data_IF_991122344829
#
_entry.id   IF_991122344829
#
_cell.length_a   1.000
_cell.length_b   1.000
_cell.length_c   1.000
_cell.angle_alpha   90.00
_cell.angle_beta   90.00
_cell.angle_gamma   90.00
#
_symmetry.space_group_name_H-M   'P 1'
#
loop_
_entity.id
_entity.type
_entity.pdbx_description
1 polymer ?
#
# COMPACT_ATOMS: atom_id res chain seq x y z
N UNK A 1 13.39 -9.97 7.07
CA UNK A 1 14.20 -10.36 6.17
C UNK A 1 13.41 -9.48 4.68
N UNK A 2 14.22 -8.35 4.06
CA UNK A 2 13.76 -7.66 3.40
C UNK A 2 13.61 -8.59 1.89
N UNK A 3 12.81 -8.79 1.19
CA UNK A 3 13.15 -9.79 -0.25
C UNK A 3 13.61 -9.26 -1.31
N UNK A 4 12.66 -7.61 -1.36
CA UNK A 4 12.25 -7.08 -2.90
C UNK A 4 12.45 -5.72 -2.11
N UNK A 5 13.00 -4.54 -2.82
CA UNK A 5 13.02 -3.00 -2.72
C UNK A 5 12.94 -2.48 -3.78
N UNK A 6 11.50 -1.56 -4.13
CA UNK A 6 11.20 -0.78 -5.15
C UNK A 6 11.47 0.14 -5.06
N UNK A 7 11.50 1.36 -5.61
CA UNK A 7 11.67 2.76 -5.78
C UNK A 7 10.64 3.07 -6.23
N UNK A 8 9.59 3.91 -5.36
CA UNK A 8 8.44 4.28 -6.04
C UNK A 8 8.31 5.55 -6.63
N UNK A 9 8.83 6.81 -6.11
CA UNK A 9 9.48 7.88 -5.95
C UNK A 9 10.21 8.56 -4.86
N UNK A 10 10.72 9.71 -5.45
CA UNK A 10 11.85 10.02 -4.52
C UNK A 10 11.57 10.38 -2.91
N UNK A 11 12.19 9.66 -2.10
CA UNK A 11 12.18 9.50 -0.86
C UNK A 11 10.90 8.09 -0.34
N UNK A 12 10.48 7.84 -1.37
CA UNK A 12 9.09 6.36 -1.56
C UNK A 12 9.81 5.13 -1.66
N UNK A 13 9.90 4.37 -0.69
CA UNK A 13 10.14 2.72 -1.19
C UNK A 13 8.69 1.91 -1.12
N UNK A 14 8.76 0.84 -1.67
CA UNK A 14 7.92 -0.66 -1.33
C UNK A 14 9.29 -1.64 -1.00
N UNK A 15 9.03 -2.29 0.34
CA UNK A 15 9.67 -3.39 0.38
C UNK A 15 8.93 -4.65 0.91
N UNK A 16 9.25 -5.56 0.50
CA UNK A 16 8.41 -6.56 0.14
C UNK A 16 9.53 -7.67 1.20
N UNK A 17 8.87 -7.89 2.17
CA UNK A 17 9.53 -8.28 3.69
C UNK A 17 8.84 -9.64 4.19
N UNK A 18 9.54 -10.74 3.87
CA UNK A 18 9.15 -12.00 4.95
C UNK A 18 8.71 -12.03 6.07
N UNK A 19 7.74 -12.55 6.49
CA UNK A 19 6.76 -11.94 7.16
C UNK A 19 5.85 -13.08 7.43
N UNK A 20 6.09 -14.70 7.58
CA UNK A 20 4.93 -15.54 7.06
C UNK A 20 3.28 -15.39 8.40
N UNK A 21 3.97 -15.16 9.71
CA UNK A 21 2.79 -15.70 10.53
C UNK A 21 1.89 -14.63 10.38
N UNK A 22 2.64 -13.01 9.83
CA UNK A 22 1.57 -12.05 9.76
C UNK A 22 0.69 -11.65 8.20
N UNK A 23 1.79 -12.15 7.40
CA UNK A 23 0.93 -12.45 5.88
C UNK A 23 -0.30 -13.37 6.32
N UNK A 24 -0.44 -14.89 7.02
CA UNK A 24 -1.36 -15.61 6.62
C UNK A 24 -2.47 -15.20 7.92
N UNK A 25 -2.50 -13.95 8.67
CA UNK A 25 -3.02 -13.37 9.79
C UNK A 25 -3.42 -12.44 8.96
N UNK A 26 -3.43 -11.62 7.65
CA UNK A 26 -3.52 -10.35 7.15
C UNK A 26 -4.84 -9.99 6.63
N UNK A 27 -5.57 -9.07 6.82
CA UNK A 27 -6.73 -8.56 6.03
C UNK A 27 -6.46 -7.09 6.22
N UNK A 28 -7.51 -6.62 4.70
CA UNK A 28 -7.37 -5.19 4.33
C UNK A 28 -7.85 -4.27 5.42
N UNK A 29 -6.93 -3.35 5.26
CA UNK A 29 -7.36 -2.05 6.47
C UNK A 29 -5.92 -2.07 7.95
N UNK A 30 -5.53 -3.40 8.02
CA UNK A 30 -4.45 -3.55 8.87
C UNK A 30 -3.48 -3.15 8.92
N UNK A 31 -2.82 -2.88 9.95
CA UNK A 31 -1.09 -2.25 9.63
C UNK A 31 -0.17 -3.18 10.76
N UNK A 32 1.03 -2.84 10.74
CA UNK A 32 2.07 -3.54 11.42
C UNK A 32 2.85 -2.37 12.34
N UNK A 33 3.51 -2.91 13.16
CA UNK A 33 4.32 -2.20 14.06
C UNK A 33 5.84 -2.46 14.00
N UNK A 34 6.96 -1.79 13.13
CA UNK A 34 8.22 -1.84 12.86
C UNK A 34 9.41 -1.12 13.98
N UNK A 35 9.72 -1.94 14.05
CA UNK A 35 11.49 -1.54 14.92
C UNK A 35 12.46 -2.18 13.88
N UNK A 36 12.90 -0.60 13.67
CA UNK A 36 14.22 -0.90 12.29
C UNK A 36 15.46 -1.37 13.05
N UNK A 37 15.98 -0.99 13.97
CA UNK A 37 17.23 -1.26 14.67
C UNK A 37 16.51 -1.61 16.42
N UNK A 38 17.40 -2.34 17.50
CA UNK A 38 16.75 -2.43 18.76
C UNK A 38 16.86 -1.23 19.57
N UNK A 39 17.20 -0.52 19.56
CA UNK A 39 16.64 0.78 19.90
C UNK A 39 15.87 2.17 19.25
N UNK A 40 15.63 1.75 18.32
CA UNK A 40 14.69 2.43 17.50
C UNK A 40 13.14 2.83 17.97
N UNK A 41 12.37 3.48 17.39
CA UNK A 41 11.48 3.85 17.57
C UNK A 41 10.40 2.76 16.94
N UNK A 42 9.19 2.05 17.41
CA UNK A 42 8.15 1.31 17.19
C UNK A 42 7.16 2.50 15.84
N UNK A 43 7.37 2.12 14.27
CA UNK A 43 6.64 3.08 13.48
C UNK A 43 5.22 1.86 13.30
N UNK A 44 4.25 3.01 13.15
CA UNK A 44 3.01 2.03 12.57
C UNK A 44 3.18 2.22 10.62
N UNK A 45 3.15 0.95 10.20
CA UNK A 45 3.06 1.22 8.82
C UNK A 45 2.13 0.56 8.21
N UNK A 46 1.27 0.54 6.98
CA UNK A 46 -0.04 -0.72 6.99
C UNK A 46 0.28 -1.11 6.10
N UNK A 47 -0.23 -2.27 6.32
CA UNK A 47 -0.04 -3.64 4.96
C UNK A 47 -0.62 -2.71 3.91
N UNK A 48 0.14 -2.87 2.82
CA UNK A 48 0.03 -2.38 1.32
C UNK A 48 -0.41 -3.17 0.68
N UNK A 49 -0.15 -5.20 1.07
CA UNK A 49 -0.52 -5.74 0.51
C UNK A 49 0.18 -7.08 1.00
N UNK A 50 -0.05 -8.44 0.84
CA UNK A 50 0.41 -9.54 1.66
C UNK A 50 0.47 -10.85 0.84
N UNK A 51 1.12 -11.91 0.58
CA UNK A 51 1.26 -13.23 0.20
C UNK A 51 1.15 -14.01 1.00
N UNK A 52 -0.20 -14.87 1.54
CA UNK A 52 0.16 -15.65 2.25
C UNK A 52 0.86 -17.16 2.29
N UNK A 53 0.71 -17.59 0.57
CA UNK A 53 1.60 -18.74 0.63
C UNK A 53 3.25 -18.77 0.15
N UNK A 54 3.74 -16.92 -0.31
CA UNK A 54 5.19 -16.63 -0.29
C UNK A 54 5.63 -16.29 0.89
N UNK A 55 4.19 -16.47 2.25
CA UNK A 55 4.61 -15.65 3.45
C UNK A 55 5.61 -13.76 3.69
N UNK A 56 4.73 -13.54 2.46
CA UNK A 56 5.67 -11.73 2.21
C UNK A 56 4.59 -10.66 3.01
N UNK A 57 4.24 -9.72 3.28
CA UNK A 57 3.87 -8.64 3.68
C UNK A 57 4.56 -7.46 2.87
N UNK A 58 3.96 -6.30 2.14
CA UNK A 58 4.40 -5.19 1.65
C UNK A 58 4.27 -3.86 2.16
N UNK A 59 5.08 -3.22 2.70
CA UNK A 59 4.91 -1.76 3.27
C UNK A 59 5.47 -0.93 2.56
N UNK A 60 5.26 -0.06 2.53
CA UNK A 60 5.40 1.35 1.41
C UNK A 60 5.55 2.57 2.70
N UNK A 61 7.13 3.04 2.54
CA UNK A 61 7.75 3.69 3.80
C UNK A 61 8.21 5.15 3.12
N UNK A 62 7.88 6.25 3.17
CA UNK A 62 8.18 7.21 2.79
C UNK A 62 9.14 8.01 3.87
N UNK A 63 10.38 8.39 3.32
CA UNK A 63 11.59 9.01 4.14
C UNK A 63 11.42 10.16 5.33
N UNK A 64 10.72 10.25 5.89
CA UNK A 64 9.95 11.38 7.09
C UNK A 64 10.56 11.81 8.38
N UNK A 65 11.33 10.84 8.64
CA UNK A 65 11.48 10.98 10.23
C UNK A 65 13.05 9.86 10.19
N UNK A 66 13.89 9.76 11.44
CA UNK A 66 14.57 9.08 11.41
C UNK A 66 14.37 7.37 11.49
N UNK A 67 13.43 7.26 11.93
CA UNK A 67 13.13 5.47 11.84
C UNK A 67 12.33 5.30 10.46
N UNK A 68 11.96 6.09 9.65
CA UNK A 68 10.86 6.08 8.26
C UNK A 68 12.46 6.14 7.77
N UNK A 69 13.56 6.66 7.60
CA UNK A 69 14.62 7.24 6.81
C UNK A 69 15.49 6.07 7.20
N UNK A 70 15.95 5.43 7.94
CA UNK A 70 16.46 4.27 8.31
C UNK A 70 15.88 3.05 7.50
N UNK A 71 14.61 2.81 7.71
CA UNK A 71 14.02 2.10 6.69
C UNK A 71 14.20 2.03 5.49
N UNK A 72 13.79 2.99 5.33
CA UNK A 72 13.70 3.27 3.45
C UNK A 72 15.09 3.18 2.68
N UNK A 73 16.04 3.30 3.64
CA UNK A 73 17.43 2.70 2.88
C UNK A 73 18.34 1.79 3.36
N UNK A 74 17.20 0.79 3.96
CA UNK A 74 17.19 -0.62 3.70
C UNK A 74 17.32 -1.61 2.65
N UNK A 75 17.92 -2.40 2.11
CA UNK A 75 18.69 -3.02 0.68
C UNK A 75 18.08 -4.51 1.46
N UNK A 76 18.00 -4.97 0.05
CA UNK A 76 17.57 -6.35 -0.18
C UNK A 76 18.45 -7.38 0.66
N UNK A 77 17.95 -9.07 1.75
CA UNK A 77 19.23 -8.91 2.28
C UNK A 77 18.73 -8.65 3.86
N UNK A 78 19.02 -7.59 3.67
CA UNK A 78 18.91 -6.87 5.54
C UNK A 78 17.71 -7.18 6.10
N UNK A 79 18.03 -7.50 7.55
CA UNK A 79 16.93 -8.18 8.24
C UNK A 79 16.00 -6.40 9.39
N UNK A 80 15.12 -6.35 9.14
CA UNK A 80 14.27 -5.58 9.98
C UNK A 80 14.17 -6.07 11.70
N UNK A 81 14.57 -5.48 12.70
CA UNK A 81 14.86 -5.83 14.13
C UNK A 81 13.44 -6.66 14.39
N UNK A 82 12.42 -5.86 14.22
CA UNK A 82 11.04 -6.74 14.77
C UNK A 82 9.79 -6.09 14.34
N UNK A 83 9.23 -7.11 14.01
CA UNK A 83 8.03 -6.53 13.00
C UNK A 83 6.75 -6.92 14.01
N UNK A 84 5.59 -6.38 14.64
CA UNK A 84 4.20 -7.20 15.62
C UNK A 84 3.01 -6.69 14.85
N UNK A 85 2.23 -7.46 14.91
CA UNK A 85 1.53 -7.23 13.77
C UNK A 85 0.48 -8.74 13.47
N UNK A 86 -0.64 -8.89 12.57
CA UNK A 86 -1.28 -7.69 12.19
C UNK A 86 -2.09 -7.14 12.91
N UNK A 87 -1.94 -5.54 13.24
CA UNK A 87 -2.65 -4.71 14.03
C UNK A 87 -3.92 -3.85 13.67
N UNK A 88 -4.92 -3.72 14.45
CA UNK A 88 -6.05 -2.72 14.02
C UNK A 88 -7.28 -3.60 13.09
N UNK A 89 -8.32 -3.48 13.44
CA UNK A 89 -9.49 -3.75 13.18
C UNK A 89 -9.22 -4.38 11.41
N UNK A 90 -10.07 -5.20 10.42
CA UNK A 90 -10.03 -5.09 9.42
C UNK A 90 -11.04 -4.15 8.97
N UNK A 91 -11.11 -3.45 7.37
CA UNK A 91 -12.08 -2.93 7.48
C UNK A 91 -13.50 -3.86 6.90
N UNK A 92 -14.03 -3.18 7.26
CA UNK A 92 -15.88 -3.70 7.04
C UNK A 92 -15.75 -3.47 5.51
N UNK A 93 -16.39 -4.56 4.67
CA UNK A 93 -16.39 -4.59 3.59
C UNK A 93 -17.70 -5.12 3.23
N UNK A 94 -18.38 -4.25 2.31
CA UNK A 94 -20.27 -5.09 2.02
C UNK A 94 -20.28 -5.10 0.23
N UNK A 95 -20.94 -5.59 -0.03
CA UNK A 95 -21.69 -6.12 -1.37
C UNK A 95 -22.51 -5.17 -1.30
N UNK A 96 -22.46 -4.16 -2.49
CA UNK A 96 -23.74 -2.95 -3.07
C UNK A 96 -24.49 -3.43 -4.12
N UNK A 97 -25.67 -4.01 -4.31
CA UNK A 97 -26.23 -4.46 -4.95
C UNK A 97 -26.95 -3.71 -5.86
N UNK A 98 -27.28 -2.17 -5.59
CA UNK A 98 -28.15 -1.14 -6.42
C UNK A 98 -26.97 -0.36 -7.31
N UNK A 99 -26.28 -0.52 -7.79
CA UNK A 99 -25.50 0.07 -8.98
C UNK A 99 -24.98 1.28 -7.48
N UNK A 100 -24.46 1.16 -6.59
CA UNK A 100 -24.02 2.17 -5.76
C UNK A 100 -22.33 2.13 -6.13
N UNK A 101 -21.90 2.96 -5.79
CA UNK A 101 -19.92 2.83 -6.16
C UNK A 101 -19.39 3.37 -4.74
N UNK A 102 -18.27 2.19 -4.61
CA UNK A 102 -17.22 2.87 -3.71
C UNK A 102 -16.85 4.00 -3.89
N UNK A 103 -16.22 4.81 -3.55
CA UNK A 103 -15.60 6.25 -3.60
C UNK A 103 -13.77 6.11 -2.89
N UNK A 104 -12.56 5.81 -3.33
CA UNK A 104 -11.95 6.28 -2.44
C UNK A 104 -10.83 7.30 -2.48
N UNK A 105 -10.91 8.10 -1.49
CA UNK A 105 -9.53 9.07 -2.25
C UNK A 105 -8.66 8.59 -1.47
N UNK A 106 -7.34 9.65 -2.12
CA UNK A 106 -5.67 9.04 -1.89
C UNK A 106 -4.96 10.08 -1.97
N UNK A 107 -4.27 10.33 -1.07
CA UNK A 107 -3.13 11.62 -1.39
C UNK A 107 -1.78 10.97 -0.94
N UNK A 108 -0.96 10.78 -2.07
CA UNK A 108 0.87 10.25 -2.09
C UNK A 108 0.65 9.04 -1.04
N UNK A 109 1.48 8.82 -0.03
CA UNK A 109 1.59 7.74 0.52
C UNK A 109 0.44 7.45 1.37
N UNK A 110 -0.80 7.68 1.02
CA UNK A 110 -2.51 7.36 1.71
C UNK A 110 -3.16 6.46 0.57
N UNK A 111 -2.60 6.53 -0.98
CA UNK A 111 -2.32 5.14 -1.49
C UNK A 111 -2.45 3.90 -0.81
N UNK A 112 -1.52 3.56 -0.78
CA UNK A 112 -1.21 2.05 0.03
C UNK A 112 -2.45 1.72 0.62
N UNK A 113 -2.35 2.26 2.35
CA UNK A 113 -3.84 2.10 2.64
C UNK A 113 -5.10 1.94 2.31
N UNK A 114 -5.53 2.20 1.20
CA UNK A 114 -6.44 1.62 0.56
C UNK A 114 -6.88 1.20 -0.39
N UNK A 115 -5.69 0.69 -1.12
CA UNK A 115 -5.76 -0.33 -2.24
C UNK A 115 -6.12 -1.83 -1.75
N UNK A 116 -5.53 -2.70 -0.69
CA UNK A 116 -6.20 -3.80 -0.36
C UNK A 116 -7.92 -3.84 0.23
N UNK A 117 -8.26 -2.76 0.15
CA UNK A 117 -9.14 -2.42 0.77
C UNK A 117 -10.16 -2.32 -0.80
N UNK A 118 -9.57 -1.60 -1.56
CA UNK A 118 -10.53 -0.79 -2.96
C UNK A 118 -10.14 -2.90 -3.53
N UNK A 119 -9.26 -3.65 -3.32
CA UNK A 119 -8.94 -4.79 -4.04
C UNK A 119 -10.36 -5.47 -3.61
N UNK A 120 -10.36 -5.50 -2.13
CA UNK A 120 -11.54 -6.63 -2.02
C UNK A 120 -12.63 -5.45 -2.81
N UNK A 121 -13.41 -4.78 -2.38
CA UNK A 121 -14.54 -4.08 -3.01
C UNK A 121 -14.91 -5.15 -4.37
N UNK A 122 -13.54 -4.55 -5.35
CA UNK A 122 -13.43 -5.33 -6.29
C UNK A 122 -13.81 -7.03 -6.41
N UNK A 123 -13.49 -7.71 -5.95
CA UNK A 123 -13.27 -8.72 -6.04
C UNK A 123 -14.81 -9.57 -5.30
N UNK A 124 -15.36 -8.57 -4.58
CA UNK A 124 -16.68 -8.73 -4.16
C UNK A 124 -17.94 -8.12 -5.14
N UNK A 125 -17.42 -7.83 -6.82
CA UNK A 125 -18.21 -7.22 -7.66
C UNK A 125 -18.72 -6.01 -7.57
N UNK A 126 -18.26 -4.51 -6.63
CA UNK A 126 -18.60 -3.54 -6.04
C UNK A 126 -18.01 -2.47 -7.51
N UNK A 127 -18.95 -1.50 -7.92
CA UNK A 127 -17.95 -0.36 -8.63
C UNK A 127 -17.15 0.75 -7.58
N UNK A 128 -16.04 0.58 -7.86
CA UNK A 128 -14.77 1.80 -7.37
C UNK A 128 -14.35 2.57 -7.96
N UNK A 129 -14.55 4.02 -7.19
CA UNK A 129 -13.95 5.33 -8.09
C UNK A 129 -12.59 5.47 -7.15
N UNK A 130 -11.76 5.20 -7.87
CA UNK A 130 -10.48 5.86 -6.90
C UNK A 130 -9.93 6.99 -7.28
N UNK A 131 -10.02 8.15 -6.52
CA UNK A 131 -9.38 9.60 -6.71
C UNK A 131 -8.07 9.40 -6.05
N UNK A 132 -6.86 9.71 -7.15
CA UNK A 132 -6.09 9.82 -6.04
C UNK A 132 -5.19 10.95 -6.41
N UNK A 133 -4.68 11.60 -5.51
CA UNK A 133 -3.91 12.95 -5.55
C UNK A 133 -2.40 13.04 -5.30
N UNK A 134 -1.61 13.85 -5.77
CA UNK A 134 -0.38 13.94 -5.75
C UNK A 134 0.25 15.45 -5.79
N UNK A 135 1.44 15.93 -4.97
CA UNK A 135 1.72 17.33 -5.25
C UNK A 135 2.33 17.75 -6.63
N UNK A 136 2.86 16.38 -7.00
CA UNK A 136 3.35 16.71 -8.34
C UNK A 136 3.82 15.25 -9.56
N UNK A 137 3.77 15.64 -10.48
CA UNK A 137 3.86 14.11 -11.77
C UNK A 137 4.97 13.16 -10.97
N UNK A 138 6.22 13.84 -10.43
CA UNK A 138 7.46 12.93 -10.60
C UNK A 138 7.20 12.46 -9.00
N UNK A 139 6.15 12.33 -7.75
CA UNK A 139 5.97 11.86 -6.97
C UNK A 139 4.67 10.65 -7.25
N UNK A 140 4.03 10.81 -8.38
CA UNK A 140 2.96 9.52 -8.78
C UNK A 140 3.70 8.00 -8.81
N UNK A 141 3.02 7.27 -7.88
CA UNK A 141 3.39 6.16 -8.14
C UNK A 141 2.39 5.33 -8.54
N UNK A 142 2.57 3.45 -9.04
CA UNK A 142 1.32 2.42 -8.65
C UNK A 142 0.68 3.13 -10.46
N UNK A 143 0.68 4.27 -10.56
CA UNK A 143 -0.01 4.84 -11.99
C UNK A 143 -0.05 4.10 -13.17
N UNK A 144 1.22 3.61 -13.42
CA UNK A 144 1.60 3.35 -15.02
C UNK A 144 0.92 1.56 -15.10
N UNK A 145 1.15 1.38 -16.26
CA UNK A 145 -0.04 -0.01 -16.59
C UNK A 145 0.77 -1.01 -16.04
N UNK A 146 2.38 -1.05 -15.77
CA UNK A 146 2.71 -2.58 -14.87
C UNK A 146 2.69 -1.86 -13.53
N UNK A 147 2.07 -0.84 -13.30
CA UNK A 147 2.09 -0.30 -11.53
C UNK A 147 0.83 -0.92 -11.25
N UNK A 148 0.64 -1.32 -9.38
CA UNK A 148 -0.41 -2.08 -8.73
C UNK A 148 -2.21 -1.60 -9.26
N UNK A 149 -1.91 0.07 -9.62
CA UNK A 149 -3.27 0.25 -10.03
C UNK A 149 -3.25 0.27 -10.91
N UNK A 150 -2.59 0.30 -11.84
CA UNK A 150 -2.71 -0.22 -13.36
C UNK A 150 -2.96 -1.35 -14.03
N UNK A 151 -2.34 -2.31 -13.11
CA UNK A 151 -2.70 -3.94 -13.28
C UNK A 151 -4.45 -4.24 -12.76
N UNK A 152 -4.69 -3.42 -11.46
CA UNK A 152 -5.96 -3.85 -10.69
C UNK A 152 -7.23 -3.07 -12.09
N UNK A 153 -6.77 -2.17 -12.57
CA UNK A 153 -7.65 -1.31 -13.51
C UNK A 153 -7.67 -2.29 -14.44
N UNK A 154 -6.78 -3.43 -15.16
CA UNK A 154 -6.96 -4.23 -16.03
C UNK A 154 -7.47 -5.37 -15.21
N UNK A 155 -7.56 -5.84 -14.84
CA UNK A 155 -8.30 -6.94 -13.94
C UNK A 155 -9.61 -6.44 -13.85
N UNK A 156 -10.05 -5.81 -13.64
CA UNK A 156 -11.34 -5.13 -13.77
C UNK A 156 -11.81 -3.79 -14.17
N UNK A 157 -11.96 -4.44 -15.56
CA UNK A 157 -11.89 -2.91 -16.08
C UNK A 157 -13.16 -1.86 -16.92
N UNK A 158 -14.50 -2.72 -16.09
CA UNK A 158 -15.77 -2.67 -15.80
C UNK A 158 -16.04 -2.09 -14.79
N UNK A 159 -14.89 -2.08 -13.58
CA UNK A 159 -15.62 -2.09 -12.11
C UNK A 159 -14.71 -0.62 -11.44
N UNK A 160 -13.47 -0.52 -11.95
CA UNK A 160 -12.73 0.26 -11.29
C UNK A 160 -12.43 1.52 -12.48
N UNK A 161 -13.08 2.68 -12.01
CA UNK A 161 -12.61 4.00 -12.25
C UNK A 161 -11.43 4.51 -11.68
N UNK A 162 -10.51 5.52 -12.24
CA UNK A 162 -9.19 6.14 -11.39
C UNK A 162 -8.98 7.53 -12.55
N UNK A 163 -9.11 8.23 -10.92
CA UNK A 163 -8.80 9.58 -11.23
C UNK A 163 -7.25 10.50 -10.92
N UNK A 164 -6.80 10.93 -11.04
CA UNK A 164 -4.87 11.09 -11.17
C UNK A 164 -5.83 12.72 -10.98
N UNK A 165 -4.75 13.16 -10.14
CA UNK A 165 -4.73 14.90 -9.85
C UNK A 165 -3.07 15.36 -9.58
N UNK A 166 -2.53 16.26 -9.53
CA UNK A 166 -1.59 17.22 -9.04
C UNK A 166 -2.28 18.36 -8.16
N UNK A 167 -1.08 18.68 -7.61
CA UNK A 167 -1.41 20.33 -6.66
C UNK A 167 -0.71 20.77 -7.84
N UNK A 168 0.21 21.16 -8.38
CA UNK A 168 0.79 22.06 -9.47
C UNK A 168 0.28 22.34 -10.77
N UNK A 169 -0.76 20.87 -10.86
CA UNK A 169 -1.43 20.96 -12.23
C UNK A 169 -0.51 20.33 -13.50
N UNK A 170 0.73 19.84 -13.07
CA UNK A 170 1.59 18.66 -13.53
C UNK A 170 1.19 17.33 -14.28
N UNK A 171 0.00 16.97 -13.72
CA UNK A 171 -1.13 16.03 -14.25
C UNK A 171 -2.83 16.37 -13.92
N UNK A 172 -3.33 16.44 -14.66
CA UNK A 172 -4.85 16.32 -14.81
C UNK A 172 -5.07 17.86 -14.46
#
# INVERSE_FOLDING_TARGET
>A
KILEKIVLAEGIVELVVYAPLIARAARAGQFVRVLAWDKGELIPLTLADWDAERGTIDLVVQSLGSSSTYINNMEVGDVIAGIAGPLGLPSRLHRYENGETVVFTAGGVGLPPVYPIMREHLRMGNHVTLISGFRTRDLMFWDQPNGRVGLLQAEYPDLLDVIYTTNDGSFG
#
